data_IF_109348667754
#
_entry.id   IF_109348667754
#
_cell.length_a   1.000
_cell.length_b   1.000
_cell.length_c   1.000
_cell.angle_alpha   90.00
_cell.angle_beta   90.00
_cell.angle_gamma   90.00
#
_symmetry.space_group_name_H-M   'P 1'
#
loop_
_entity.id
_entity.type
_entity.pdbx_description
1 polymer ?
#
# COMPACT_ATOMS: atom_id res chain seq x y z
N UNK A 1 -0.36 21.21 34.78
CA UNK A 1 0.60 20.40 33.12
C UNK A 1 1.47 20.07 33.39
N UNK A 2 1.38 18.70 33.20
CA UNK A 2 2.65 17.21 34.31
C UNK A 2 3.44 17.51 33.92
N UNK A 3 4.82 18.18 34.28
CA UNK A 3 6.26 18.06 34.18
C UNK A 3 6.98 17.05 33.58
N UNK A 4 6.51 15.64 33.75
CA UNK A 4 6.87 14.53 33.54
C UNK A 4 6.61 14.36 32.26
N UNK A 5 5.25 14.84 31.62
CA UNK A 5 5.34 14.90 30.19
C UNK A 5 5.24 15.50 29.10
N UNK A 6 6.09 16.67 29.78
CA UNK A 6 6.74 17.69 29.12
C UNK A 6 8.12 17.50 29.10
N UNK A 7 9.10 16.67 30.15
CA UNK A 7 10.13 16.03 29.75
C UNK A 7 10.38 15.13 28.62
N UNK A 8 9.62 13.97 29.07
CA UNK A 8 9.28 13.15 27.88
C UNK A 8 9.29 13.25 26.60
N UNK A 9 8.31 14.36 26.06
CA UNK A 9 8.33 14.91 25.24
C UNK A 9 9.30 15.29 24.36
N UNK A 10 10.17 16.49 25.08
CA UNK A 10 11.45 16.64 24.74
C UNK A 10 12.82 15.62 24.69
N UNK A 11 12.75 14.49 25.15
CA UNK A 11 13.84 13.33 25.38
C UNK A 11 13.22 12.59 24.01
N UNK A 12 12.13 12.21 23.68
CA UNK A 12 11.55 11.50 22.51
C UNK A 12 11.81 12.55 21.27
N UNK A 13 11.80 13.81 21.19
CA UNK A 13 12.30 14.87 20.20
C UNK A 13 13.92 14.72 20.21
N UNK A 14 14.57 14.49 20.89
CA UNK A 14 15.91 14.46 20.92
C UNK A 14 16.69 13.21 20.65
N UNK A 15 15.89 12.30 20.64
CA UNK A 15 16.25 11.12 20.56
C UNK A 15 16.00 10.59 18.98
N UNK A 16 14.56 10.89 18.43
CA UNK A 16 14.26 11.19 17.15
C UNK A 16 15.11 11.89 16.40
N UNK A 17 15.67 13.21 16.66
CA UNK A 17 16.80 13.55 15.82
C UNK A 17 17.94 13.42 15.64
N UNK A 18 18.92 12.39 17.00
CA UNK A 18 20.39 11.94 17.04
C UNK A 18 19.49 10.47 15.80
N UNK A 19 18.21 10.00 15.84
CA UNK A 19 18.09 8.68 15.06
C UNK A 19 18.13 9.15 13.55
N UNK A 20 17.46 10.43 13.15
CA UNK A 20 17.18 10.70 12.12
C UNK A 20 19.07 11.07 11.67
N UNK A 21 19.43 11.83 12.50
CA UNK A 21 20.80 12.57 11.76
C UNK A 21 21.68 10.88 11.43
N UNK A 22 21.97 10.12 12.30
CA UNK A 22 22.69 8.89 12.08
C UNK A 22 21.89 8.28 10.50
N UNK A 23 20.69 8.39 10.34
CA UNK A 23 20.46 8.02 8.88
C UNK A 23 20.91 9.40 8.10
N UNK A 24 20.71 10.17 8.06
CA UNK A 24 21.28 11.33 7.41
C UNK A 24 22.49 11.28 6.99
N UNK A 25 23.47 10.94 8.07
CA UNK A 25 25.21 11.20 8.00
C UNK A 25 25.29 9.45 7.20
N UNK A 26 24.51 8.72 7.15
CA UNK A 26 25.01 7.01 6.09
C UNK A 26 23.67 7.21 4.74
N UNK A 27 23.25 8.54 4.43
CA UNK A 27 22.29 7.94 3.04
C UNK A 27 23.75 7.62 1.97
N UNK A 28 23.49 6.94 0.68
CA UNK A 28 23.79 6.26 -0.15
C UNK A 28 23.83 7.28 -1.51
N UNK A 29 25.20 7.38 -1.81
CA UNK A 29 24.67 8.32 -3.37
C UNK A 29 24.35 7.82 -4.38
N UNK A 30 23.37 7.66 -4.52
CA UNK A 30 22.39 7.34 -5.51
C UNK A 30 21.97 7.82 -6.97
N UNK A 31 21.91 9.12 -6.60
CA UNK A 31 21.99 10.22 -7.69
C UNK A 31 22.63 9.54 -9.44
N UNK A 32 23.91 8.98 -9.45
CA UNK A 32 24.11 8.72 -10.67
C UNK A 32 23.32 7.12 -11.75
N UNK A 33 23.27 6.77 -10.49
CA UNK A 33 21.65 5.51 -11.23
C UNK A 33 20.68 5.78 -12.00
N UNK A 34 20.75 5.50 -13.27
CA UNK A 34 19.58 5.44 -13.98
C UNK A 34 18.42 4.74 -13.85
N UNK A 35 17.44 5.36 -13.57
CA UNK A 35 16.09 4.18 -13.20
C UNK A 35 14.97 4.68 -14.69
N UNK A 36 14.48 3.55 -15.09
CA UNK A 36 13.04 3.67 -15.87
C UNK A 36 12.21 3.32 -15.73
N UNK A 37 11.14 4.33 -16.02
CA UNK A 37 9.64 4.23 -15.56
C UNK A 37 9.01 4.07 -16.47
N UNK A 38 7.92 3.27 -16.20
CA UNK A 38 6.63 2.68 -16.88
C UNK A 38 5.33 3.17 -16.55
N UNK A 39 4.45 4.19 -16.71
CA UNK A 39 3.65 4.82 -17.16
C UNK A 39 1.72 3.30 -17.05
N UNK A 40 1.46 3.06 -16.04
CA UNK A 40 0.17 2.08 -16.59
C UNK A 40 -0.93 2.74 -17.58
N UNK A 41 -0.89 3.82 -17.26
CA UNK A 41 -2.49 4.30 -17.94
C UNK A 41 -1.70 4.89 -19.37
N UNK A 42 -0.59 5.01 -19.50
CA UNK A 42 0.08 5.65 -21.17
C UNK A 42 0.49 4.31 -21.98
N UNK A 43 0.94 3.52 -21.06
CA UNK A 43 0.94 2.21 -21.58
C UNK A 43 2.20 2.21 -22.18
N UNK A 44 3.54 3.05 -21.81
CA UNK A 44 4.53 3.48 -22.35
C UNK A 44 5.61 3.37 -21.15
N UNK A 45 6.93 3.86 -21.32
CA UNK A 45 7.76 4.35 -20.80
C UNK A 45 7.51 5.95 -20.78
N UNK A 46 7.95 6.55 -19.65
CA UNK A 46 7.85 8.22 -19.08
C UNK A 46 9.47 8.26 -18.95
N UNK A 47 9.14 10.14 -19.47
CA UNK A 47 10.61 10.95 -18.92
C UNK A 47 10.71 10.77 -17.40
N UNK A 48 11.91 10.81 -16.63
CA UNK A 48 11.75 10.61 -14.85
C UNK A 48 11.40 12.36 -14.75
N UNK A 49 11.52 13.52 -15.47
CA UNK A 49 10.97 14.55 -15.08
C UNK A 49 9.14 14.49 -15.32
N UNK A 50 8.30 14.06 -15.99
CA UNK A 50 6.83 13.69 -16.10
C UNK A 50 6.56 12.65 -14.70
N UNK A 51 7.36 11.76 -14.22
CA UNK A 51 6.90 10.82 -13.14
C UNK A 51 5.67 11.23 -12.35
N UNK A 52 6.04 12.58 -11.19
CA UNK A 52 5.28 13.11 -10.67
C UNK A 52 4.18 13.75 -11.31
N UNK A 53 4.12 14.68 -12.26
CA UNK A 53 3.08 14.77 -13.15
C UNK A 53 2.00 13.88 -13.56
N UNK A 54 2.48 12.24 -13.63
CA UNK A 54 1.25 11.29 -14.10
C UNK A 54 0.99 10.97 -12.92
N UNK A 55 1.48 10.36 -11.90
CA UNK A 55 1.23 10.18 -10.40
C UNK A 55 0.38 10.72 -9.98
N UNK A 56 0.46 12.24 -9.65
CA UNK A 56 -0.87 13.01 -9.39
C UNK A 56 -1.64 12.98 -10.54
N UNK A 57 -1.95 12.92 -11.47
CA UNK A 57 -3.07 12.37 -12.12
C UNK A 57 -3.61 11.53 -11.89
N UNK A 58 -2.84 10.74 -11.46
CA UNK A 58 -4.39 8.87 -11.15
C UNK A 58 -3.40 8.29 -11.70
N UNK A 59 -2.16 8.29 -12.63
CA UNK A 59 -1.60 7.20 -12.92
C UNK A 59 -0.57 6.59 -11.86
N UNK A 60 -0.40 4.81 -12.33
CA UNK A 60 0.33 4.24 -11.38
C UNK A 60 2.06 4.15 -12.17
N UNK A 61 3.59 4.45 -11.74
CA UNK A 61 4.22 3.93 -12.14
C UNK A 61 5.10 2.66 -12.07
N UNK A 62 5.58 2.55 -12.91
CA UNK A 62 6.45 1.10 -12.58
C UNK A 62 7.53 1.65 -12.49
N UNK A 63 8.71 1.25 -11.31
CA UNK A 63 9.92 1.22 -11.55
C UNK A 63 10.30 -0.08 -11.67
N UNK A 64 11.13 -0.47 -12.63
CA UNK A 64 12.06 -1.75 -12.70
C UNK A 64 13.15 -2.24 -12.02
N UNK A 65 13.09 -3.17 -11.35
CA UNK A 65 14.13 -3.47 -10.23
C UNK A 65 15.01 -2.06 -9.45
N UNK A 66 14.21 -1.58 -8.86
CA UNK A 66 15.04 -0.35 -8.10
C UNK A 66 15.91 -1.04 -7.34
N UNK A 67 15.94 -2.10 -6.26
CA UNK A 67 17.25 -2.57 -5.97
C UNK A 67 18.20 -3.07 -6.64
N UNK A 68 18.01 -3.87 -7.83
CA UNK A 68 19.30 -3.69 -8.66
C UNK A 68 19.35 -2.77 -9.52
N UNK A 69 18.87 -1.79 -9.62
CA UNK A 69 19.49 -1.04 -10.42
C UNK A 69 20.34 0.25 -9.71
N UNK A 70 19.46 0.35 -8.15
CA UNK A 70 20.40 1.27 -7.14
C UNK A 70 21.29 0.35 -6.42
N UNK A 71 21.79 -0.69 -7.01
CA UNK A 71 22.83 -1.65 -6.12
C UNK A 71 22.84 -2.09 -4.52
N UNK A 72 21.81 -2.21 -4.40
CA UNK A 72 21.03 -1.93 -3.20
C UNK A 72 21.00 -3.86 -3.09
N UNK A 73 21.15 -4.52 -3.44
CA UNK A 73 20.55 -6.09 -3.31
C UNK A 73 21.60 -6.41 -2.32
N UNK A 74 22.72 -6.26 -1.98
CA UNK A 74 23.72 -6.79 -0.57
C UNK A 74 22.81 -6.48 0.72
N UNK A 75 22.92 -4.85 0.40
CA UNK A 75 22.53 -4.45 1.79
C UNK A 75 20.83 -4.84 2.10
N UNK A 76 19.60 -4.97 0.86
CA UNK A 76 18.88 -6.06 1.55
C UNK A 76 18.73 -6.89 2.05
N UNK A 77 19.85 -8.15 1.30
CA UNK A 77 19.89 -9.03 1.73
C UNK A 77 20.69 -9.54 3.23
N UNK A 78 21.53 -8.32 3.65
CA UNK A 78 22.42 -7.94 4.91
C UNK A 78 21.37 -8.25 5.95
N UNK A 79 20.36 -7.05 5.61
CA UNK A 79 18.88 -6.51 6.30
C UNK A 79 18.07 -8.02 6.73
N UNK A 80 17.60 -8.63 5.66
CA UNK A 80 17.39 -9.82 5.71
C UNK A 80 17.79 -10.82 6.49
N UNK A 81 19.02 -10.97 6.51
CA UNK A 81 20.01 -12.15 7.23
C UNK A 81 19.64 -11.48 8.75
N UNK A 82 19.36 -10.74 9.00
CA UNK A 82 19.68 -9.90 10.59
C UNK A 82 18.51 -9.90 10.88
N UNK A 83 17.29 -9.86 10.49
CA UNK A 83 15.73 -9.71 10.68
C UNK A 83 15.12 -10.59 10.56
N UNK A 84 15.09 -11.49 9.82
CA UNK A 84 14.30 -12.51 9.60
C UNK A 84 14.93 -14.54 9.30
N UNK A 85 16.67 -14.31 9.83
CA UNK A 85 17.48 -15.29 9.42
C UNK A 85 17.57 -15.89 8.17
N UNK A 86 17.10 -15.06 7.11
CA UNK A 86 16.94 -15.33 5.38
C UNK A 86 17.44 -14.53 4.81
N UNK A 87 17.97 -15.14 3.57
CA UNK A 87 18.19 -14.41 2.74
C UNK A 87 17.18 -13.56 1.70
N UNK A 88 17.67 -12.70 1.16
CA UNK A 88 16.73 -11.86 0.42
C UNK A 88 15.83 -12.50 -0.79
N UNK A 89 16.79 -13.89 -1.57
CA UNK A 89 16.35 -14.71 -2.19
C UNK A 89 15.76 -15.44 -1.64
N UNK A 90 15.01 -15.74 -0.68
CA UNK A 90 14.56 -16.89 0.18
C UNK A 90 13.26 -16.33 1.21
N UNK A 91 12.76 -14.66 0.96
CA UNK A 91 12.36 -14.28 2.04
C UNK A 91 10.66 -14.69 2.24
N UNK A 92 10.84 -15.11 0.73
CA UNK A 92 9.42 -16.03 0.69
C UNK A 92 8.92 -16.88 1.29
N UNK A 93 9.36 -17.46 1.89
CA UNK A 93 9.89 -19.18 2.89
C UNK A 93 10.15 -18.45 4.45
N UNK A 94 10.32 -17.29 4.59
CA UNK A 94 10.17 -16.92 6.34
C UNK A 94 8.89 -17.63 6.93
N UNK A 95 7.68 -17.92 6.66
CA UNK A 95 6.84 -18.20 6.99
C UNK A 95 6.86 -20.11 7.43
N UNK A 96 8.12 -20.18 7.25
CA UNK A 96 8.19 -21.80 7.04
C UNK A 96 8.99 -22.22 8.72
N UNK A 97 9.58 -20.97 8.96
CA UNK A 97 10.79 -21.41 9.48
C UNK A 97 10.41 -20.41 11.05
N UNK A 98 9.44 -19.64 11.07
CA UNK A 98 9.39 -18.62 11.82
C UNK A 98 7.77 -19.24 12.23
N UNK A 99 7.12 -18.96 13.96
CA UNK A 99 6.08 -18.83 14.50
C UNK A 99 5.26 -17.31 14.11
N UNK A 100 4.16 -17.64 14.16
CA UNK A 100 3.57 -16.19 13.94
C UNK A 100 3.89 -14.56 14.79
N UNK A 101 4.54 -15.03 16.24
CA UNK A 101 4.86 -14.77 17.52
C UNK A 101 6.01 -13.65 16.74
N UNK A 102 7.00 -15.01 16.52
CA UNK A 102 8.14 -14.51 15.75
C UNK A 102 8.18 -13.67 14.44
N UNK A 103 7.18 -13.80 13.51
CA UNK A 103 7.06 -13.32 12.25
C UNK A 103 6.27 -11.42 12.50
N UNK A 104 5.72 -11.44 14.05
CA UNK A 104 5.10 -9.81 14.51
C UNK A 104 6.33 -9.40 15.07
N UNK A 105 7.37 -10.02 15.99
CA UNK A 105 8.02 -9.57 16.34
C UNK A 105 10.18 -8.91 15.48
N UNK A 106 9.61 -9.84 14.21
CA UNK A 106 10.55 -9.18 12.80
C UNK A 106 9.88 -8.01 12.42
N UNK A 107 8.81 -8.14 12.37
CA UNK A 107 8.48 -7.04 11.36
C UNK A 107 8.16 -5.62 12.29
N UNK A 108 8.43 -6.17 13.42
CA UNK A 108 8.25 -4.46 14.83
C UNK A 108 9.79 -4.06 14.65
N UNK A 109 10.77 -5.43 14.76
CA UNK A 109 11.67 -4.90 14.43
C UNK A 109 12.10 -3.77 13.44
N UNK A 110 12.26 -4.77 12.31
CA UNK A 110 13.07 -4.32 11.01
C UNK A 110 12.34 -2.61 10.79
N UNK A 111 11.07 -2.38 10.79
CA UNK A 111 10.71 -1.18 10.80
C UNK A 111 11.52 -0.16 10.99
N UNK A 112 12.47 -0.01 12.14
CA UNK A 112 12.82 1.05 12.90
C UNK A 112 14.18 0.39 12.72
N UNK A 113 14.71 -0.38 12.25
CA UNK A 113 16.31 -0.52 11.99
C UNK A 113 16.42 0.45 11.61
N UNK A 114 17.80 0.75 11.95
CA UNK A 114 18.74 1.31 11.26
C UNK A 114 18.93 1.27 9.63
N UNK A 115 19.78 0.23 9.28
CA UNK A 115 19.83 -0.15 7.78
C UNK A 115 18.48 -0.18 6.64
N UNK A 116 17.31 -0.57 7.46
CA UNK A 116 15.51 -0.26 6.99
C UNK A 116 16.20 1.23 6.44
N UNK A 117 15.97 2.57 7.80
CA UNK A 117 15.63 3.78 7.48
C UNK A 117 16.62 4.23 6.13
N UNK A 118 17.93 4.06 6.45
CA UNK A 118 18.64 4.37 5.48
C UNK A 118 18.64 4.01 3.94
N UNK A 119 18.44 2.68 3.84
CA UNK A 119 17.88 1.99 2.14
C UNK A 119 16.25 3.16 2.16
N UNK A 120 15.18 3.11 2.92
CA UNK A 120 14.39 3.79 2.58
C UNK A 120 14.62 5.35 2.07
N UNK A 121 15.37 6.08 3.24
CA UNK A 121 15.87 7.42 2.66
C UNK A 121 16.38 7.48 1.72
N UNK A 122 17.48 6.87 1.14
CA UNK A 122 18.53 6.88 0.03
C UNK A 122 17.61 6.42 -1.06
N UNK A 123 16.72 5.76 -1.43
CA UNK A 123 15.26 5.44 -2.56
C UNK A 123 14.54 6.64 -2.45
N UNK A 124 14.34 7.16 -1.97
CA UNK A 124 13.26 7.98 -1.32
C UNK A 124 14.12 9.71 -1.83
N UNK A 125 15.33 9.80 -1.60
CA UNK A 125 16.12 10.94 -2.09
C UNK A 125 16.18 10.61 -3.80
N UNK A 126 17.08 9.69 -4.22
CA UNK A 126 17.14 9.47 -5.18
C UNK A 126 15.91 9.49 -6.45
N UNK A 127 14.81 9.30 -5.57
CA UNK A 127 13.60 9.31 -6.73
C UNK A 127 12.68 10.73 -6.54
N UNK A 128 12.93 11.38 -5.61
CA UNK A 128 12.71 13.08 -5.29
C UNK A 128 13.56 14.13 -5.55
N UNK A 129 14.80 14.11 -5.50
CA UNK A 129 16.00 15.07 -6.11
C UNK A 129 15.62 15.06 -7.28
N UNK A 130 15.26 14.77 -8.46
CA UNK A 130 15.36 15.15 -10.04
C UNK A 130 13.84 15.73 -9.86
N UNK A 131 12.62 15.94 -8.93
CA UNK A 131 11.64 16.66 -9.11
C UNK A 131 11.71 18.26 -8.15
N UNK A 132 12.40 18.23 -6.80
CA UNK A 132 12.48 19.37 -5.97
C UNK A 132 13.77 18.79 -5.16
N UNK A 133 13.76 19.82 -4.73
CA UNK A 133 15.19 20.10 -3.79
C UNK A 133 14.97 20.39 -2.00
N UNK A 134 13.33 20.10 -2.28
CA UNK A 134 12.66 20.31 -0.66
C UNK A 134 11.00 19.32 -0.75
N UNK A 135 11.38 18.35 0.09
CA UNK A 135 9.98 17.34 0.02
C UNK A 135 10.05 16.78 1.57
N UNK A 136 8.92 15.82 2.02
CA UNK A 136 8.90 15.33 3.06
C UNK A 136 8.59 14.28 3.22
N UNK A 137 9.65 13.47 3.70
CA UNK A 137 9.68 11.38 4.42
C UNK A 137 9.02 11.34 5.24
N UNK A 138 8.20 10.22 5.45
CA UNK A 138 7.67 9.62 6.31
C UNK A 138 8.80 8.94 7.12
N UNK A 139 8.78 8.84 8.31
CA UNK A 139 9.93 8.76 9.19
C UNK A 139 9.87 7.03 9.65
N UNK A 140 9.36 6.55 9.13
CA UNK A 140 9.46 5.46 9.09
C UNK A 140 8.41 4.33 8.11
N UNK A 141 9.44 3.52 7.55
CA UNK A 141 8.63 2.60 6.46
C UNK A 141 7.90 1.76 6.97
N UNK A 142 6.39 0.98 6.35
CA UNK A 142 6.04 -0.12 6.32
C UNK A 142 6.66 -0.97 5.88
N UNK A 143 7.29 -2.21 6.57
CA UNK A 143 7.61 -3.63 5.96
C UNK A 143 6.62 -4.33 6.38
N UNK A 144 5.88 -4.71 5.44
CA UNK A 144 4.71 -5.48 5.22
C UNK A 144 5.23 -7.30 4.94
N UNK A 145 4.98 -7.84 5.73
CA UNK A 145 5.01 -9.88 5.37
C UNK A 145 3.89 -10.31 5.54
N UNK A 146 3.16 -10.16 4.43
CA UNK A 146 1.67 -10.73 3.75
C UNK A 146 1.86 -12.20 3.98
N UNK A 147 1.37 -13.25 5.19
CA UNK A 147 1.53 -14.65 5.32
C UNK A 147 0.39 -15.06 4.29
N UNK A 148 0.83 -16.48 4.09
CA UNK A 148 -0.15 -17.33 3.49
C UNK A 148 -2.01 -17.17 4.04
N UNK A 149 -2.44 -16.64 3.43
CA UNK A 149 -3.72 -16.66 4.48
C UNK A 149 -4.67 -17.68 5.46
N UNK A 150 -3.98 -18.79 4.84
CA UNK A 150 -4.42 -20.46 5.67
C UNK A 150 -3.61 -19.80 7.05
N UNK A 151 -2.41 -18.90 7.09
CA UNK A 151 -1.89 -18.73 8.37
C UNK A 151 -2.52 -18.04 9.16
N UNK A 152 -2.87 -17.18 9.04
CA UNK A 152 -3.24 -15.89 9.87
C UNK A 152 -4.69 -15.46 9.61
N UNK A 153 -5.60 -16.36 9.33
CA UNK A 153 -7.23 -16.54 8.93
C UNK A 153 -7.99 -16.21 10.44
N UNK A 154 -7.59 -17.19 11.00
CA UNK A 154 -8.01 -17.57 12.72
C UNK A 154 -7.56 -16.84 13.43
N UNK A 155 -6.09 -16.20 13.40
CA UNK A 155 -5.83 -15.20 14.06
C UNK A 155 -5.61 -13.46 13.57
N UNK A 156 -6.54 -12.96 13.36
CA UNK A 156 -6.57 -12.16 12.76
C UNK A 156 -6.72 -10.69 13.55
N UNK A 157 -7.39 -11.07 14.68
CA UNK A 157 -7.74 -10.02 15.74
C UNK A 157 -6.65 -9.86 16.70
N UNK A 158 -5.57 -11.11 16.87
CA UNK A 158 -4.44 -11.03 17.68
C UNK A 158 -3.28 -10.01 16.73
N UNK A 159 -3.41 -10.94 15.41
CA UNK A 159 -2.51 -9.47 15.06
C UNK A 159 -2.64 -8.05 14.79
N UNK A 160 -4.03 -7.70 14.67
CA UNK A 160 -4.25 -6.77 14.39
C UNK A 160 -4.52 -6.09 16.09
N UNK A 161 -4.40 -6.59 17.14
CA UNK A 161 -4.12 -5.89 18.10
C UNK A 161 -2.48 -5.38 18.64
N UNK A 162 -2.07 -6.49 18.07
CA UNK A 162 -0.11 -6.66 18.33
C UNK A 162 0.51 -5.29 17.21
N UNK A 163 0.20 -5.28 15.93
CA UNK A 163 0.95 -4.61 14.85
C UNK A 163 0.21 -3.95 13.98
N UNK A 164 -1.66 -4.24 14.47
CA UNK A 164 -2.67 -3.21 13.29
C UNK A 164 -2.71 -4.07 12.01
N UNK A 165 -3.88 -3.78 11.16
CA UNK A 165 -4.21 -4.61 10.03
C UNK A 165 -3.35 -4.15 9.15
N UNK A 166 -3.51 -4.92 8.02
CA UNK A 166 -2.70 -4.59 6.61
C UNK A 166 -1.23 -4.44 6.88
N UNK A 167 -0.75 -5.57 8.03
CA UNK A 167 0.90 -5.32 8.41
C UNK A 167 1.51 -7.18 7.81
N UNK A 168 0.41 -7.69 9.04
CA UNK A 168 0.72 -9.80 7.98
C UNK A 168 -0.32 -10.38 7.85
N UNK A 169 -1.81 -9.27 7.77
CA UNK A 169 -2.94 -9.88 7.09
C UNK A 169 -3.20 -8.60 6.68
N UNK A 170 -4.15 -9.53 4.98
CA UNK A 170 -4.78 -8.59 4.31
C UNK A 170 -5.95 -7.36 4.78
N UNK A 171 -5.99 -6.24 4.07
CA UNK A 171 -6.78 -5.08 4.67
C UNK A 171 -7.77 -4.39 3.31
N UNK A 172 -8.60 -3.92 3.31
CA UNK A 172 -9.71 -3.89 2.24
C UNK A 172 -9.31 -2.67 1.66
N UNK A 173 -10.18 -2.27 0.82
CA UNK A 173 -10.03 -1.40 -0.02
C UNK A 173 -9.79 0.14 0.95
N UNK A 174 -8.78 1.22 0.54
CA UNK A 174 -8.90 2.46 0.81
C UNK A 174 -8.87 3.51 0.14
N UNK A 175 -8.53 4.43 0.72
CA UNK A 175 -7.56 6.08 0.54
C UNK A 175 -6.47 5.87 1.60
N UNK A 176 -5.50 6.44 1.42
CA UNK A 176 -4.48 6.85 2.72
C UNK A 176 -5.30 7.58 3.59
N UNK A 177 -5.38 8.62 2.77
CA UNK A 177 -5.84 9.58 4.09
C UNK A 177 -7.56 9.36 4.85
N UNK A 178 -7.50 8.47 4.50
CA UNK A 178 -8.82 7.55 5.87
C UNK A 178 -8.53 6.78 6.61
N UNK A 179 -7.23 6.61 6.10
CA UNK A 179 -6.06 6.25 7.66
C UNK A 179 -5.12 7.03 7.87
N UNK A 180 -5.85 8.34 7.73
CA UNK A 180 -5.08 9.55 8.08
C UNK A 180 -3.99 9.98 7.71
N UNK A 181 -3.22 9.47 6.71
CA UNK A 181 -1.97 9.78 6.33
C UNK A 181 -2.18 11.47 5.44
N UNK A 182 -1.17 11.67 5.11
CA UNK A 182 -1.67 13.30 4.02
C UNK A 182 -2.09 12.90 3.07
N UNK A 183 -3.11 13.88 2.55
CA UNK A 183 -3.94 13.68 1.24
C UNK A 183 -2.84 14.10 -0.42
N UNK A 184 -2.06 14.96 0.15
CA UNK A 184 -0.96 15.16 -0.86
C UNK A 184 0.16 14.22 -0.96
N UNK A 185 -0.36 12.94 -0.54
CA UNK A 185 1.04 11.97 -0.01
C UNK A 185 1.21 10.98 -1.65
N UNK A 186 2.43 10.89 -1.77
CA UNK A 186 2.86 9.57 -2.89
C UNK A 186 3.40 8.54 -2.42
N UNK A 187 3.32 7.12 -2.26
CA UNK A 187 3.40 5.95 -2.30
C UNK A 187 4.72 5.70 -2.96
N UNK A 188 5.24 4.53 -2.33
CA UNK A 188 6.49 4.18 -3.03
C UNK A 188 6.37 3.20 -1.93
N UNK A 189 5.77 1.83 -3.69
CA UNK A 189 5.93 0.68 -2.99
C UNK A 189 6.79 -0.52 -3.68
N UNK A 190 7.76 -0.98 -2.43
CA UNK A 190 8.69 -1.86 -3.51
C UNK A 190 8.52 -3.60 -3.03
N UNK A 191 8.25 -4.44 -4.42
CA UNK A 191 8.11 -5.70 -3.98
C UNK A 191 9.41 -6.17 -3.27
N UNK A 192 9.80 -7.03 -2.13
CA UNK A 192 10.37 -7.56 -2.02
C UNK A 192 10.72 -9.37 -2.01
N UNK A 193 9.33 -9.67 -2.51
CA UNK A 193 9.45 -10.77 -3.27
C UNK A 193 7.97 -10.91 -3.82
N UNK A 194 7.61 -11.93 -4.90
CA UNK A 194 6.84 -11.72 -6.03
C UNK A 194 5.31 -11.21 -5.26
N UNK A 195 4.81 -10.14 -6.37
CA UNK A 195 3.92 -9.74 -5.75
C UNK A 195 2.31 -9.54 -7.13
N UNK A 196 1.41 -10.35 -6.89
CA UNK A 196 0.41 -11.13 -8.09
C UNK A 196 -0.65 -11.03 -8.04
N UNK A 197 -1.60 -11.10 -8.89
CA UNK A 197 -2.88 -11.61 -8.71
C UNK A 197 -3.69 -12.18 -7.40
N UNK A 198 -2.68 -12.99 -7.08
CA UNK A 198 -2.99 -14.13 -6.01
C UNK A 198 -2.54 -13.86 -4.66
N UNK A 199 -1.52 -12.17 -4.44
CA UNK A 199 -0.99 -12.00 -3.35
C UNK A 199 -0.40 -10.78 -2.89
N UNK A 200 -0.77 -9.90 -3.89
CA UNK A 200 -0.38 -8.48 -4.00
C UNK A 200 -1.37 -6.99 -3.89
N UNK A 201 -1.28 -6.11 -4.86
CA UNK A 201 -1.76 -5.01 -4.56
C UNK A 201 -2.71 -4.87 -5.53
N UNK A 202 -3.93 -4.27 -5.46
CA UNK A 202 -5.01 -4.00 -6.48
C UNK A 202 -5.26 -1.91 -6.29
N UNK A 203 -5.08 -1.31 -7.33
CA UNK A 203 -5.27 -0.13 -7.61
C UNK A 203 -6.40 0.59 -8.25
N UNK A 204 -7.02 1.82 -8.24
CA UNK A 204 -7.77 1.96 -9.16
C UNK A 204 -7.01 3.10 -9.56
N UNK A 205 -7.15 3.51 -10.75
CA UNK A 205 -6.10 4.81 -11.63
C UNK A 205 -7.47 5.58 -11.88
N UNK A 206 -7.04 6.91 -11.89
CA UNK A 206 -7.70 8.27 -11.63
C UNK A 206 -8.96 8.08 -10.77
N UNK A 207 -8.51 7.23 -9.55
CA UNK A 207 -9.51 7.43 -8.74
C UNK A 207 -9.58 8.50 -7.16
N UNK A 208 -8.28 9.16 -8.01
CA UNK A 208 -8.48 10.28 -6.47
C UNK A 208 -9.57 11.36 -6.22
N UNK A 209 -10.44 11.55 -7.65
CA UNK A 209 -11.44 12.18 -7.57
C UNK A 209 -13.14 11.64 -6.92
N UNK A 210 -12.73 10.33 -7.06
CA UNK A 210 -13.80 8.97 -6.45
C UNK A 210 -13.93 9.06 -5.27
N UNK A 211 -14.82 10.01 -4.53
CA UNK A 211 -15.29 9.85 -3.10
C UNK A 211 -16.13 8.53 -2.52
N UNK A 212 -15.52 7.61 -3.07
CA UNK A 212 -16.77 6.55 -2.13
C UNK A 212 -16.79 6.22 -1.13
N UNK A 213 -18.53 6.09 -0.42
CA UNK A 213 -18.56 5.96 1.05
C UNK A 213 -18.19 4.93 1.67
N UNK A 214 -16.86 5.44 2.85
CA UNK A 214 -16.18 4.53 3.50
C UNK A 214 -17.21 4.60 4.80
N UNK A 215 -16.82 3.28 5.72
CA UNK A 215 -17.23 3.22 7.28
C UNK A 215 -15.26 4.14 7.96
N UNK A 216 -15.80 5.00 8.77
CA UNK A 216 -15.15 5.77 9.29
C UNK A 216 -14.63 4.97 10.56
N UNK A 217 -14.94 3.82 11.14
CA UNK A 217 -14.32 2.97 12.30
C UNK A 217 -13.68 2.15 11.58
N UNK A 218 -13.83 1.23 10.60
CA UNK A 218 -12.81 0.46 10.06
C UNK A 218 -11.95 0.93 9.03
N UNK A 219 -12.53 2.10 8.42
CA UNK A 219 -11.41 3.31 7.60
C UNK A 219 -11.21 2.70 5.78
N UNK A 220 -11.96 1.85 5.68
CA UNK A 220 -11.92 0.98 4.32
C UNK A 220 -13.33 1.41 3.75
N UNK A 221 -13.80 0.88 2.45
CA UNK A 221 -14.56 1.33 1.49
C UNK A 221 -15.88 0.21 1.84
N UNK A 222 -16.88 1.15 1.59
CA UNK A 222 -17.95 0.80 2.45
C UNK A 222 -18.85 -0.37 1.56
N UNK A 223 -19.31 -1.78 2.56
CA UNK A 223 -19.21 -3.10 1.51
C UNK A 223 -20.43 -2.82 0.46
N UNK A 224 -20.84 -2.10 -0.03
CA UNK A 224 -22.04 -1.68 -0.50
C UNK A 224 -21.60 -0.99 -2.09
N UNK A 225 -20.17 -0.18 -1.73
CA UNK A 225 -19.74 0.77 -2.76
C UNK A 225 -19.21 -0.26 -3.79
N UNK A 226 -19.27 -0.09 -5.04
CA UNK A 226 -18.90 -0.42 -6.15
C UNK A 226 -16.84 0.13 -6.14
N UNK A 227 -16.51 -0.97 -6.34
CA UNK A 227 -14.64 -1.06 -6.30
C UNK A 227 -14.27 -0.89 -7.84
N UNK A 228 -14.89 -1.40 -8.79
CA UNK A 228 -14.41 -1.54 -10.05
C UNK A 228 -13.54 -2.36 -10.55
N UNK A 229 -13.34 -3.68 -10.38
CA UNK A 229 -12.13 -4.30 -10.54
C UNK A 229 -11.72 -4.72 -11.53
N UNK A 230 -12.34 -4.61 -12.99
CA UNK A 230 -11.93 -4.39 -14.22
C UNK A 230 -10.96 -3.61 -14.89
N UNK A 231 -11.39 -2.44 -14.17
CA UNK A 231 -10.46 -1.19 -14.39
C UNK A 231 -9.07 -0.67 -13.00
N UNK A 232 -9.48 -2.15 -12.44
CA UNK A 232 -8.39 -1.78 -10.90
C UNK A 232 -6.61 -2.60 -11.93
N UNK A 233 -5.85 -1.46 -11.98
CA UNK A 233 -4.47 -2.18 -12.07
C UNK A 233 -4.00 -3.33 -10.86
N UNK A 234 -3.84 -4.36 -11.15
CA UNK A 234 -3.54 -5.41 -10.20
C UNK A 234 -1.96 -5.67 -10.63
N UNK A 235 -1.12 -5.87 -9.38
CA UNK A 235 0.38 -6.21 -9.17
C UNK A 235 0.86 -7.46 -10.42
N UNK A 236 1.36 -7.55 -11.00
CA UNK A 236 2.22 -8.55 -11.30
C UNK A 236 4.12 -7.88 -11.55
N UNK A 237 4.49 -8.01 -10.30
CA UNK A 237 5.99 -7.32 -9.82
C UNK A 237 6.65 -8.81 -9.88
N UNK A 238 7.80 -8.60 -9.79
CA UNK A 238 8.92 -9.52 -9.28
C UNK A 238 10.05 -8.70 -7.72
N UNK A 239 10.87 -9.46 -7.58
CA UNK A 239 11.13 -8.96 -6.52
C UNK A 239 12.34 -7.73 -7.03
N UNK A 240 12.54 -6.28 -6.63
CA UNK A 240 12.67 -5.27 -6.70
C UNK A 240 12.39 -4.10 -7.54
N UNK A 241 11.16 -4.59 -7.94
CA UNK A 241 9.95 -4.03 -8.74
C UNK A 241 9.70 -3.09 -7.80
N UNK A 242 9.23 -1.58 -8.38
CA UNK A 242 8.39 -0.80 -7.35
C UNK A 242 7.20 0.04 -8.00
N UNK A 243 6.19 0.20 -7.16
CA UNK A 243 5.30 1.32 -7.79
C UNK A 243 5.49 2.53 -7.21
N UNK A 244 4.76 3.52 -7.71
CA UNK A 244 4.98 4.71 -7.26
C UNK A 244 3.38 5.53 -7.96
N UNK A 245 2.68 5.67 -7.14
CA UNK A 245 1.06 6.10 -7.21
C UNK A 245 0.43 7.04 -5.79
N UNK A 246 -0.39 7.98 -6.10
CA UNK A 246 -0.88 9.24 -5.15
C UNK A 246 -1.50 8.32 -4.09
N UNK A 247 -1.69 8.62 -3.11
CA UNK A 247 -2.46 8.06 -1.92
C UNK A 247 -3.78 7.95 -1.68
N UNK A 248 -4.60 9.02 -2.72
CA UNK A 248 -5.86 9.48 -2.88
C UNK A 248 -6.51 8.23 -3.94
N UNK A 249 -5.28 7.46 -4.64
CA UNK A 249 -5.91 6.31 -5.82
C UNK A 249 -6.43 5.22 -4.73
N UNK A 250 -8.08 4.63 -5.48
CA UNK A 250 -8.26 3.43 -4.28
C UNK A 250 -7.58 2.39 -4.25
N UNK A 251 -7.60 1.83 -3.43
CA UNK A 251 -6.25 0.84 -3.46
C UNK A 251 -6.69 -0.34 -2.22
N UNK A 252 -6.36 -1.41 -2.42
CA UNK A 252 -6.39 -2.27 -1.15
C UNK A 252 -5.39 -3.76 -1.49
N UNK A 253 -5.12 -4.79 -0.63
CA UNK A 253 -4.52 -5.78 -0.80
C UNK A 253 -5.19 -6.67 -1.21
N UNK A 254 -4.59 -7.96 -2.18
CA UNK A 254 -5.42 -9.10 -2.50
C UNK A 254 -5.04 -10.12 -1.27
N UNK A 255 -6.02 -11.19 -1.47
CA UNK A 255 -5.73 -12.18 -0.22
C UNK A 255 -4.76 -13.11 -0.82
N UNK A 256 -3.64 -13.16 0.14
CA UNK A 256 -2.17 -13.87 -0.16
C UNK A 256 -3.14 -15.53 0.01
N UNK A 257 -3.24 -16.06 -1.41
CA UNK A 257 -3.74 -17.10 -1.25
C UNK A 257 -2.71 -18.15 -1.80
N UNK A 258 -1.58 -17.94 -1.93
CA UNK A 258 -0.57 -18.62 -2.31
C UNK A 258 -0.12 -19.00 -1.02
N UNK A 259 0.85 -20.34 -1.14
CA UNK A 259 1.60 -21.42 -0.17
C UNK A 259 3.15 -20.25 0.46
N UNK A 260 2.99 -18.80 0.01
CA UNK A 260 4.71 -17.76 -0.15
C UNK A 260 4.10 -17.06 0.81
N UNK A 261 5.00 -16.36 1.56
CA UNK A 261 4.76 -14.73 2.03
C UNK A 261 4.95 -13.94 1.28
N UNK A 262 4.55 -12.97 1.26
CA UNK A 262 4.78 -11.75 0.38
C UNK A 262 5.19 -10.23 1.31
N UNK A 263 6.60 -10.04 0.87
CA UNK A 263 7.31 -9.21 1.62
C UNK A 263 7.19 -7.86 0.83
N UNK A 264 7.03 -6.53 1.15
CA UNK A 264 7.26 -5.36 0.78
C UNK A 264 7.32 -4.06 1.92
N UNK A 265 8.39 -3.49 1.05
CA UNK A 265 8.66 -2.07 1.36
C UNK A 265 7.67 -0.75 1.08
N UNK A 266 6.81 -0.23 1.71
CA UNK A 266 6.32 1.04 1.49
C UNK A 266 6.74 2.05 2.21
N UNK A 267 6.88 3.01 1.57
CA UNK A 267 7.60 4.15 2.13
C UNK A 267 6.70 5.56 1.43
N UNK A 268 6.78 6.47 2.32
CA UNK A 268 5.70 7.55 1.78
C UNK A 268 6.39 8.67 1.59
N UNK A 269 5.83 9.61 0.70
CA UNK A 269 6.75 10.91 0.82
C UNK A 269 5.41 12.41 0.12
N UNK A 270 5.67 13.38 1.04
CA UNK A 270 5.13 14.82 -0.05
C UNK A 270 6.28 15.73 -0.91
N UNK A 271 5.40 16.07 -1.90
CA UNK A 271 6.56 17.20 -2.42
C UNK A 271 6.41 18.71 -1.66
N UNK A 272 5.15 19.18 -1.17
CA UNK A 272 5.06 20.03 -0.51
C UNK A 272 4.78 19.69 0.30
N UNK A 273 4.29 20.48 1.48
CA UNK A 273 3.98 20.54 3.02
C UNK A 273 2.82 19.28 3.18
N UNK A 274 2.86 18.20 3.78
CA UNK A 274 2.00 17.47 4.27
C UNK A 274 1.00 18.08 4.47
N UNK A 275 -0.42 17.75 3.64
CA UNK A 275 -1.86 17.92 4.32
C UNK A 275 -2.72 16.63 4.86
N UNK A 276 -1.92 17.31 6.44
CA UNK A 276 -2.89 15.92 7.32
C UNK A 276 -4.50 16.30 7.58
N UNK A 277 -4.71 15.18 7.89
CA UNK A 277 -6.15 15.23 8.54
C UNK A 277 -6.45 15.47 9.86
N UNK A 278 -7.35 16.24 10.10
CA UNK A 278 -7.89 16.97 11.20
C UNK A 278 -7.71 16.36 12.73
N UNK A 279 -7.97 15.17 12.58
CA UNK A 279 -7.64 13.90 13.72
C UNK A 279 -6.46 13.79 13.74
N UNK A 280 -5.32 13.18 13.00
CA UNK A 280 -4.24 12.30 13.18
C UNK A 280 -3.42 13.20 12.29
N UNK A 281 -1.97 13.27 13.19
CA UNK A 281 -0.64 13.49 11.91
C UNK A 281 0.71 12.78 12.15
N UNK A 282 1.11 12.93 11.30
CA UNK A 282 2.08 11.64 10.62
C UNK A 282 3.74 12.14 10.98
N UNK A 283 4.91 12.21 11.46
CA UNK A 283 6.11 12.43 11.73
C UNK A 283 6.45 12.36 10.19
N UNK A 284 6.55 13.44 9.58
CA UNK A 284 7.47 13.49 8.40
C UNK A 284 8.57 14.22 9.05
N UNK A 285 9.70 14.00 7.45
CA UNK A 285 11.47 14.60 7.98
C UNK A 285 11.10 15.50 6.59
N UNK A 286 10.83 16.76 7.63
CA UNK A 286 11.76 17.61 5.86
C UNK A 286 13.35 17.48 5.50
N UNK A 287 12.75 17.50 4.46
CA UNK A 287 14.70 17.72 3.70
C UNK A 287 14.41 18.46 2.42
N UNK A 288 15.75 19.14 2.76
CA UNK A 288 15.80 20.69 2.21
C UNK A 288 17.67 20.56 1.37
N UNK A 289 17.67 20.74 0.27
CA UNK A 289 18.75 20.82 -0.24
C UNK A 289 19.71 19.27 -0.03
N UNK A 290 18.75 18.08 0.32
CA UNK A 290 20.04 17.20 0.60
C UNK A 290 20.13 17.01 2.17
N UNK A 291 19.51 17.88 2.78
CA UNK A 291 19.66 18.34 4.38
C UNK A 291 18.06 18.29 5.16
N UNK A 292 18.66 16.90 6.22
CA UNK A 292 16.90 17.24 7.34
C UNK A 292 16.83 17.89 8.52
N UNK A 293 15.87 18.43 8.05
CA UNK A 293 15.09 19.52 8.99
C UNK A 293 13.82 18.86 9.96
N UNK A 294 14.40 18.68 11.34
CA UNK A 294 13.15 18.30 11.78
C UNK A 294 12.80 18.96 13.01
N UNK A 295 13.47 19.68 13.52
CA UNK A 295 13.05 21.32 14.29
C UNK A 295 11.90 22.34 13.94
N UNK A 296 11.37 21.85 13.22
CA UNK A 296 10.21 23.12 12.83
C UNK A 296 9.33 23.59 13.63
N UNK A 297 8.64 24.78 14.06
CA UNK A 297 7.67 25.03 14.56
C UNK A 297 6.15 24.62 14.66
N UNK A 298 6.25 24.10 13.01
CA UNK A 298 4.82 22.97 12.90
C UNK A 298 5.40 21.68 13.07
N UNK A 299 6.32 20.78 13.94
CA UNK A 299 6.03 19.76 14.62
C UNK A 299 5.91 19.87 16.14
N UNK A 300 5.61 21.12 16.48
CA UNK A 300 5.20 21.63 17.92
C UNK A 300 3.73 22.31 18.09
N UNK A 301 3.16 22.93 16.62
CA UNK A 301 1.71 23.04 16.59
C UNK A 301 1.22 23.01 14.96
N UNK A 302 1.44 21.48 14.76
CA UNK A 302 0.34 21.19 13.45
C UNK A 302 -0.75 21.13 13.45
N UNK A 303 -1.26 21.89 12.37
CA UNK A 303 -2.60 22.22 12.37
C UNK A 303 -3.25 20.90 11.08
N UNK A 304 -3.48 19.61 11.21
CA UNK A 304 -4.55 19.37 10.26
C UNK A 304 -5.68 19.94 10.09
N UNK A 305 -5.88 20.07 8.43
CA UNK A 305 -7.12 20.66 7.99
C UNK A 305 -8.20 19.77 6.96
N UNK A 306 -7.69 19.25 5.84
CA UNK A 306 -8.04 17.79 5.75
C UNK A 306 -9.25 17.31 6.53
N UNK A 307 -10.25 16.79 5.60
CA UNK A 307 -11.35 15.67 6.02
C UNK A 307 -12.03 15.17 4.89
N UNK A 308 -11.78 13.51 4.80
CA UNK A 308 -11.78 12.80 3.14
C UNK A 308 -13.56 12.77 3.37
N UNK A 309 -13.76 13.35 1.94
CA UNK A 309 -15.21 12.99 1.20
C UNK A 309 -15.54 11.73 2.06
N UNK A 310 -16.82 11.42 1.81
CA UNK A 310 -17.45 10.12 1.89
C UNK A 310 -19.23 10.34 1.33
N UNK A 311 -19.09 9.98 0.15
CA UNK A 311 -20.27 10.38 -0.20
C UNK A 311 -21.08 9.18 -1.54
N UNK A 312 -20.24 9.33 -2.31
CA UNK A 312 -20.85 7.64 -3.71
C UNK A 312 -20.77 6.51 -3.44
N UNK A 313 -21.62 5.88 -3.71
CA UNK A 313 -21.62 4.19 -3.75
C UNK A 313 -21.29 4.09 -5.06
N UNK A 314 -21.23 4.94 -6.19
CA UNK A 314 -20.48 4.65 -7.92
C UNK A 314 -20.02 5.78 -8.02
N UNK A 315 -19.35 5.28 -9.57
CA UNK A 315 -18.69 6.85 -10.12
C UNK A 315 -19.15 6.75 -11.72
N UNK A 316 -19.55 7.61 -11.94
CA UNK A 316 -20.17 7.74 -13.46
C UNK A 316 -18.97 7.66 -14.64
N UNK A 317 -18.02 8.17 -14.26
CA UNK A 317 -16.70 7.73 -15.21
C UNK A 317 -16.20 6.51 -15.42
N UNK A 318 -16.41 5.67 -14.28
CA UNK A 318 -15.88 4.38 -14.08
C UNK A 318 -17.11 3.33 -14.66
N UNK A 319 -18.13 3.61 -14.27
CA UNK A 319 -19.86 3.34 -14.81
C UNK A 319 -20.07 3.21 -16.55
N UNK A 320 -19.47 3.90 -17.12
CA UNK A 320 -19.52 4.54 -18.49
C UNK A 320 -18.82 3.51 -19.45
N UNK A 321 -17.53 3.12 -18.64
CA UNK A 321 -16.46 2.21 -19.15
C UNK A 321 -17.26 0.84 -18.98
N UNK A 322 -18.23 0.20 -18.50
CA UNK A 322 -18.78 -0.56 -18.94
C UNK A 322 -18.50 -2.00 -17.87
N UNK A 323 -18.15 -1.36 -16.39
CA UNK A 323 -17.50 -2.16 -15.21
C UNK A 323 -18.84 -2.79 -14.38
N UNK A 324 -20.06 -2.68 -14.79
CA UNK A 324 -20.92 -3.16 -14.38
C UNK A 324 -21.78 -5.03 -14.62
N UNK A 325 -21.25 -5.91 -13.43
CA UNK A 325 -21.87 -7.49 -13.52
C UNK A 325 -23.39 -6.89 -14.02
N UNK A 326 -23.59 -8.02 -14.92
CA UNK A 326 -24.73 -8.50 -15.81
C UNK A 326 -25.58 -9.38 -14.54
N UNK A 327 -26.56 -9.61 -14.03
CA UNK A 327 -26.49 -10.90 -13.53
C UNK A 327 -28.29 -10.74 -13.94
N UNK A 328 -28.55 -12.36 -14.57
CA UNK A 328 -29.95 -12.82 -15.27
C UNK A 328 -30.89 -12.57 -14.20
N UNK A 329 -30.49 -12.82 -12.65
CA UNK A 329 -31.38 -12.61 -11.39
C UNK A 329 -30.59 -12.69 -9.96
N UNK A 330 -30.99 -12.83 -8.91
CA UNK A 330 -30.23 -12.59 -7.88
C UNK A 330 -31.57 -12.44 -6.88
N UNK A 331 -30.78 -12.91 -5.51
CA UNK A 331 -32.03 -13.09 -4.56
C UNK A 331 -31.22 -12.33 -2.99
N UNK A 332 -31.23 -12.90 -1.89
CA UNK A 332 -30.62 -12.15 -0.64
C UNK A 332 -29.65 -13.34 -0.59
N UNK A 333 -29.04 -14.24 -0.98
CA UNK A 333 -28.41 -15.23 -0.70
C UNK A 333 -27.33 -15.80 -2.24
N UNK A 334 -27.86 -15.79 -3.41
CA UNK A 334 -27.58 -16.07 -4.61
C UNK A 334 -27.17 -14.97 -5.38
N UNK A 335 -26.41 -15.28 -6.53
CA UNK A 335 -26.68 -14.18 -7.51
C UNK A 335 -26.36 -15.15 -9.03
N UNK A 336 -27.23 -15.26 -9.99
CA UNK A 336 -27.51 -16.12 -11.10
C UNK A 336 -26.71 -15.37 -12.31
N UNK A 337 -25.64 -15.44 -13.13
CA UNK A 337 -24.57 -15.31 -13.98
C UNK A 337 -24.57 -16.04 -15.02
N UNK A 338 -25.01 -15.57 -16.33
CA UNK A 338 -25.01 -16.34 -17.68
C UNK A 338 -23.25 -16.30 -17.52
N UNK A 339 -22.40 -17.04 -17.89
CA UNK A 339 -21.12 -17.37 -17.75
C UNK A 339 -20.96 -18.50 -18.88
N UNK A 340 -19.89 -18.25 -20.10
CA UNK A 340 -19.64 -18.86 -20.93
C UNK A 340 -20.34 -19.50 -21.62
N UNK A 341 -21.46 -19.05 -21.50
CA UNK A 341 -23.07 -20.06 -22.02
C UNK A 341 -23.88 -20.83 -21.02
N UNK A 342 -23.39 -20.95 -20.14
CA UNK A 342 -23.89 -21.82 -18.97
C UNK A 342 -24.51 -21.01 -17.91
N UNK A 343 -25.68 -21.17 -16.91
CA UNK A 343 -26.27 -19.96 -15.90
C UNK A 343 -25.13 -20.72 -14.58
N UNK A 344 -24.43 -19.66 -14.52
CA UNK A 344 -23.63 -20.17 -12.70
C UNK A 344 -24.45 -19.31 -11.68
N UNK A 345 -24.39 -20.20 -10.37
CA UNK A 345 -24.79 -19.73 -9.49
C UNK A 345 -24.07 -19.17 -8.21
N UNK A 346 -23.58 -17.99 -8.02
CA UNK A 346 -22.66 -17.35 -7.47
C UNK A 346 -23.14 -17.04 -5.57
N UNK A 347 -22.66 -17.04 -4.79
CA UNK A 347 -22.92 -16.10 -2.99
C UNK A 347 -23.39 -15.00 -3.57
N UNK A 348 -24.10 -14.54 -3.09
CA UNK A 348 -24.64 -13.08 -2.59
C UNK A 348 -23.70 -12.12 -1.93
N UNK A 349 -23.40 -12.50 -1.06
CA UNK A 349 -22.06 -12.07 0.03
C UNK A 349 -20.87 -12.56 -0.07
N UNK A 350 -19.88 -12.31 -0.10
CA UNK A 350 -18.39 -12.75 0.53
C UNK A 350 -18.69 -13.38 1.32
N UNK A 351 -18.00 -14.61 1.55
CA UNK A 351 -17.61 -15.31 2.91
C UNK A 351 -16.46 -14.89 3.75
N UNK A 352 -15.23 -13.82 2.91
CA UNK A 352 -14.30 -13.32 4.03
C UNK A 352 -14.51 -12.52 4.81
N UNK A 353 -15.37 -11.34 3.69
CA UNK A 353 -15.31 -10.23 3.99
C UNK A 353 -17.10 -9.35 4.05
N UNK A 354 -18.01 -9.87 3.67
CA UNK A 354 -19.25 -9.67 3.95
C UNK A 354 -19.63 -9.03 2.67
N UNK A 355 -18.76 -8.23 1.66
CA UNK A 355 -18.39 -7.70 0.68
C UNK A 355 -19.92 -8.43 -0.45
N UNK A 356 -20.58 -7.55 -1.22
CA UNK A 356 -21.95 -7.33 -2.06
C UNK A 356 -21.04 -7.97 -3.11
N UNK A 357 -20.89 -9.18 -3.67
CA UNK A 357 -20.78 -9.89 -4.84
C UNK A 357 -21.28 -9.22 -5.84
N UNK A 358 -22.83 -8.63 -5.91
CA UNK A 358 -23.22 -8.18 -7.40
C UNK A 358 -22.74 -6.66 -7.05
N UNK A 359 -21.40 -6.47 -6.66
CA UNK A 359 -20.53 -5.08 -6.93
C UNK A 359 -19.65 -5.75 -7.57
N UNK A 360 -19.04 -7.36 -7.70
CA UNK A 360 -18.40 -7.42 -7.80
C UNK A 360 -17.98 -7.14 -9.66
N UNK A 361 -17.06 -8.58 -10.55
CA UNK A 361 -17.32 -8.76 -11.81
C UNK A 361 -16.82 -10.10 -12.47
N UNK A 362 -17.02 -10.25 -13.63
CA UNK A 362 -16.33 -11.43 -14.25
C UNK A 362 -14.99 -11.53 -14.83
N UNK A 363 -13.87 -12.36 -14.43
CA UNK A 363 -12.99 -12.35 -15.50
C UNK A 363 -12.86 -13.28 -16.96
N UNK A 364 -12.23 -12.81 -17.23
CA UNK A 364 -12.26 -13.35 -18.90
C UNK A 364 -12.63 -15.10 -18.59
N UNK A 365 -12.33 -16.07 -17.50
CA UNK A 365 -12.70 -17.12 -17.73
C UNK A 365 -14.27 -17.07 -17.16
N UNK A 366 -14.74 -16.50 -17.06
CA UNK A 366 -16.21 -16.49 -16.16
C UNK A 366 -15.99 -16.67 -14.86
N UNK A 367 -14.92 -16.31 -13.78
CA UNK A 367 -14.89 -16.34 -12.35
C UNK A 367 -15.32 -15.20 -12.02
N UNK A 368 -16.37 -14.48 -10.89
CA UNK A 368 -16.49 -13.83 -10.20
C UNK A 368 -15.37 -13.01 -9.22
N UNK A 369 -14.94 -11.92 -9.23
CA UNK A 369 -13.95 -11.13 -8.82
C UNK A 369 -14.74 -10.70 -7.97
N UNK A 370 -14.33 -10.85 -6.07
CA UNK A 370 -14.89 -10.25 -5.10
C UNK A 370 -14.53 -8.73 -5.09
N UNK A 371 -15.39 -7.38 -4.84
CA UNK A 371 -14.85 -6.20 -4.78
C UNK A 371 -14.30 -5.72 -4.08
N UNK A 372 -13.94 -6.70 -2.52
CA UNK A 372 -13.21 -6.13 -1.60
C UNK A 372 -11.70 -6.74 -1.63
N UNK A 373 -11.34 -7.72 -1.82
CA UNK A 373 -10.49 -8.31 -1.59
C UNK A 373 -9.57 -9.39 -2.97
N UNK A 374 -10.66 -9.10 -4.43
CA UNK A 374 -10.22 -9.78 -5.09
C UNK A 374 -10.36 -11.47 -5.26
N UNK A 375 -10.82 -12.04 -4.43
CA UNK A 375 -10.97 -13.21 -4.18
C UNK A 375 -11.68 -13.61 -5.39
N UNK A 376 -11.46 -14.85 -5.91
CA UNK A 376 -12.29 -15.57 -7.46
C UNK A 376 -13.22 -16.36 -6.74
N UNK A 377 -14.26 -16.02 -7.40
CA UNK A 377 -15.20 -17.66 -7.46
C UNK A 377 -15.64 -18.39 -8.81
N UNK A 378 -15.81 -19.67 -8.78
CA UNK A 378 -16.28 -20.37 -9.64
C UNK A 378 -17.53 -20.02 -10.29
N UNK A 379 -18.55 -20.33 -8.99
CA UNK A 379 -19.95 -20.46 -9.38
C UNK A 379 -19.76 -21.87 -10.12
N UNK A 380 -21.79 -22.48 -9.13
CA UNK A 380 -22.24 -23.79 -9.97
C UNK A 380 -22.96 -23.58 -10.42
N UNK A 381 -22.42 -24.76 -11.77
CA UNK A 381 -23.52 -24.57 -12.92
C UNK A 381 -24.73 -24.86 -12.44
N UNK A 382 -25.48 -24.18 -12.68
CA UNK A 382 -27.16 -24.35 -12.64
C UNK A 382 -28.07 -25.62 -13.37
N UNK A 383 -28.05 -26.03 -14.05
CA UNK A 383 -28.33 -27.23 -14.33
C UNK A 383 -30.15 -26.66 -14.69
#
# INVERSE_FOLDING_TARGET
MNIKKNLGFYYRLVQQYRKNKAVFDRLLKLEHHPLTYYSVLNKALIEERDVIQATMAGDIVIVKDIIGNLQLTALVDELCRDHFDHGYENLENIHATKTLHEMIDCALQVKDALPTLVIQSSIMQRLLAPHSETFFLEQQPNFRLHLPYSTVSQNEDYIESRIGRGKLNPHGQHKDSWRYHPQNTINVWIALTHATEKNGLSLLPKSSEYHAKFNADEREIDPRVKTYPALQYVTNLDPGDALIFHAELLHGSIINTTNKTRAALSMRCTLDKPEFHKKYQYNYIKVDKGYFNNLTKEKLSPQGRFEPKSQSLSCLAFDERGSELQPQSYDESHIYIKTLGETRRFPRKCPHAGADLLNGELDESGKLICPSHRLCFHGEVCN
#
